data_IF_558562033583
#
_entry.id   IF_558562033583
#
_cell.length_a   1.000
_cell.length_b   1.000
_cell.length_c   1.000
_cell.angle_alpha   90.00
_cell.angle_beta   90.00
_cell.angle_gamma   90.00
#
_symmetry.space_group_name_H-M   'P 1'
#
loop_
_entity.id
_entity.type
_entity.pdbx_description
1 polymer ?
#
# COMPACT_ATOMS: atom_id res chain seq x y z
N UNK A 1 17.15 -23.83 -1.04
CA UNK A 1 16.23 -22.21 -1.77
C UNK A 1 15.04 -22.15 -1.51
N UNK A 2 15.48 -21.67 -0.01
CA UNK A 2 14.35 -21.41 1.22
C UNK A 2 14.21 -20.40 1.49
N UNK A 3 15.04 -19.65 2.29
CA UNK A 3 14.78 -18.06 2.93
C UNK A 3 14.73 -16.79 1.72
N UNK A 4 15.41 -16.95 0.72
CA UNK A 4 15.12 -15.78 -0.39
C UNK A 4 14.21 -15.78 -1.13
N UNK A 5 13.26 -16.73 -1.88
CA UNK A 5 11.87 -16.99 -1.87
C UNK A 5 11.09 -16.68 -1.05
N UNK A 6 10.67 -16.67 0.11
CA UNK A 6 10.05 -16.39 1.02
C UNK A 6 9.50 -15.20 1.39
N UNK A 7 11.36 -14.53 1.44
CA UNK A 7 11.79 -12.56 2.01
C UNK A 7 10.94 -12.31 0.72
N UNK A 8 11.47 -12.37 -0.85
CA UNK A 8 10.50 -12.06 -1.98
C UNK A 8 9.39 -12.18 -1.48
N UNK A 9 8.37 -12.98 -1.37
CA UNK A 9 7.12 -13.37 -0.92
C UNK A 9 5.86 -12.37 -0.37
N UNK A 10 7.08 -12.00 0.82
CA UNK A 10 6.47 -11.16 1.93
C UNK A 10 6.76 -9.95 1.29
N UNK A 11 7.73 -9.54 0.86
CA UNK A 11 7.99 -8.23 0.00
C UNK A 11 7.47 -7.73 -1.18
N UNK A 12 6.79 -8.89 -1.79
CA UNK A 12 5.83 -8.27 -2.60
C UNK A 12 4.51 -8.41 -2.25
N UNK A 13 3.98 -9.30 -0.79
CA UNK A 13 3.10 -9.23 -0.39
C UNK A 13 2.77 -7.87 0.35
N UNK A 14 3.84 -6.68 1.22
CA UNK A 14 3.97 -5.93 1.46
C UNK A 14 3.89 -4.89 0.69
N UNK A 15 4.43 -4.73 -0.43
CA UNK A 15 4.01 -3.98 -1.61
C UNK A 15 3.12 -4.00 -2.37
N UNK A 16 1.91 -4.95 -2.05
CA UNK A 16 0.68 -4.91 -2.45
C UNK A 16 -0.45 -4.52 -1.86
N UNK A 17 -0.35 -5.13 -0.45
CA UNK A 17 -0.56 -4.10 0.56
C UNK A 17 -0.80 -3.02 0.63
N UNK A 18 0.87 -2.18 0.71
CA UNK A 18 1.12 -1.10 0.94
C UNK A 18 0.13 0.11 -0.28
N UNK A 19 0.27 -0.48 -1.09
CA UNK A 19 -0.32 0.22 -2.50
C UNK A 19 -1.89 -0.05 -2.54
N UNK A 20 -2.68 -1.02 -2.46
CA UNK A 20 -4.15 -0.89 -2.04
C UNK A 20 -4.25 -0.26 -0.87
N UNK A 21 -3.45 0.38 0.37
CA UNK A 21 -4.15 1.18 1.29
C UNK A 21 -4.08 2.54 0.18
N UNK A 22 -2.87 2.27 -0.37
CA UNK A 22 -2.52 3.89 -0.90
C UNK A 22 -3.83 4.16 -1.57
N UNK A 23 -3.91 3.46 -2.60
CA UNK A 23 -4.73 3.64 -3.81
C UNK A 23 -6.64 3.65 -2.72
N UNK A 24 -6.85 3.00 -1.64
CA UNK A 24 -8.01 3.03 -1.05
C UNK A 24 -8.27 4.96 -0.48
N UNK A 25 -6.86 4.89 0.56
CA UNK A 25 -6.82 6.54 0.94
C UNK A 25 -7.11 7.24 -0.64
N UNK A 26 -6.55 7.28 -1.47
CA UNK A 26 -6.67 8.19 -2.64
C UNK A 26 -8.21 8.21 -3.19
N UNK A 27 -8.59 7.33 -2.98
CA UNK A 27 -10.27 6.86 -3.94
C UNK A 27 -11.25 7.03 -2.78
N UNK A 28 -11.34 6.62 -1.64
CA UNK A 28 -12.39 7.03 -0.76
C UNK A 28 -11.71 6.99 0.56
N UNK A 29 -10.89 8.11 0.60
CA UNK A 29 -10.61 9.07 2.12
C UNK A 29 -11.28 9.02 3.11
N UNK A 30 -13.06 9.01 2.85
CA UNK A 30 -14.02 8.97 4.35
C UNK A 30 -14.23 7.89 4.40
N UNK A 31 -13.73 6.98 4.05
CA UNK A 31 -14.45 5.42 4.16
C UNK A 31 -13.41 4.55 4.82
N UNK A 32 -11.78 5.31 4.12
CA UNK A 32 -11.03 4.73 5.20
C UNK A 32 -10.51 5.38 6.29
N UNK A 33 -11.04 6.75 6.51
CA UNK A 33 -10.95 7.59 8.09
C UNK A 33 -12.19 7.04 9.10
N UNK A 34 -13.19 6.40 8.38
CA UNK A 34 -14.44 6.12 9.41
C UNK A 34 -13.51 4.51 9.95
N UNK A 35 -12.94 3.82 8.75
CA UNK A 35 -12.49 2.61 9.34
C UNK A 35 -11.91 2.77 10.41
N UNK A 36 -11.23 3.82 9.98
CA UNK A 36 -9.35 3.97 11.17
C UNK A 36 -9.82 4.49 12.51
N UNK A 37 -11.46 5.23 12.32
CA UNK A 37 -11.33 5.87 13.43
C UNK A 37 -12.26 4.58 14.14
N UNK A 38 -13.23 3.94 13.72
CA UNK A 38 -14.04 2.62 13.76
C UNK A 38 -12.85 1.26 14.77
N UNK A 39 -11.94 1.34 14.32
CA UNK A 39 -11.25 -0.05 14.45
C UNK A 39 -10.07 0.64 15.42
N UNK A 40 -9.69 1.54 15.46
CA UNK A 40 -8.15 1.86 16.27
C UNK A 40 -8.86 3.51 16.72
N UNK A 41 -9.97 4.01 16.86
CA UNK A 41 -9.83 5.40 17.21
C UNK A 41 -8.71 6.76 16.93
N UNK A 42 -7.80 5.90 16.20
CA UNK A 42 -6.71 7.31 15.39
C UNK A 42 -7.04 8.32 14.61
N UNK A 43 -8.12 8.50 14.21
CA UNK A 43 -8.18 9.44 13.43
C UNK A 43 -9.81 9.61 13.66
N UNK A 44 -9.60 11.31 13.84
CA UNK A 44 -11.48 11.88 14.01
C UNK A 44 -12.58 11.49 13.33
N UNK A 45 -13.76 11.13 14.06
CA UNK A 45 -15.05 10.80 13.61
C UNK A 45 -15.32 11.72 11.79
N UNK A 46 -15.34 11.57 10.76
CA UNK A 46 -15.96 11.76 9.78
C UNK A 46 -17.36 12.69 9.85
N UNK A 47 -16.77 14.04 9.93
CA UNK A 47 -17.80 14.98 10.59
C UNK A 47 -18.03 15.83 9.28
N UNK A 48 -19.27 16.07 8.81
CA UNK A 48 -19.41 17.23 7.54
C UNK A 48 -18.97 18.59 8.00
N UNK A 49 -18.12 18.90 6.98
CA UNK A 49 -17.52 19.87 7.10
C UNK A 49 -15.42 19.99 7.78
N UNK A 50 -15.25 18.90 8.07
CA UNK A 50 -13.75 18.56 8.69
C UNK A 50 -13.02 18.40 7.28
N UNK A 51 -12.69 19.17 6.35
CA UNK A 51 -12.14 18.90 4.98
C UNK A 51 -10.92 17.98 4.94
N UNK A 52 -9.46 18.91 5.88
CA UNK A 52 -8.27 18.54 6.29
C UNK A 52 -7.89 16.99 6.66
N UNK A 53 -8.60 16.21 6.53
CA UNK A 53 -8.34 14.77 7.05
C UNK A 53 -8.39 13.80 5.99
N UNK A 54 -9.14 14.29 5.05
CA UNK A 54 -9.50 13.80 3.42
C UNK A 54 -8.20 13.92 2.98
N UNK A 55 -7.85 15.31 2.65
CA UNK A 55 -7.25 15.60 2.06
C UNK A 55 -5.45 15.45 2.45
N UNK A 56 -5.31 15.39 3.89
CA UNK A 56 -4.18 14.52 4.84
C UNK A 56 -3.91 12.81 4.16
N UNK A 57 -5.18 11.96 4.15
CA UNK A 57 -5.36 11.01 3.71
C UNK A 57 -5.06 10.56 1.96
N UNK A 58 -5.40 11.51 1.70
CA UNK A 58 -4.92 11.31 -0.13
C UNK A 58 -3.91 11.86 -0.41
N UNK A 59 -2.93 12.94 0.38
CA UNK A 59 -1.35 12.94 0.56
C UNK A 59 -0.66 11.67 0.58
N UNK A 60 -1.08 11.15 2.18
CA UNK A 60 -0.59 9.53 2.17
C UNK A 60 -0.76 8.88 1.17
N UNK A 61 -2.06 8.42 0.79
CA UNK A 61 -2.59 7.66 0.05
C UNK A 61 -1.42 7.93 -1.23
N UNK A 62 -0.95 9.02 -2.04
CA UNK A 62 0.19 9.13 -2.90
C UNK A 62 1.68 8.49 -2.84
N UNK A 63 1.49 9.26 -1.49
CA UNK A 63 2.96 8.79 -0.89
C UNK A 63 3.18 7.39 -0.68
N UNK A 64 1.94 6.82 -0.33
CA UNK A 64 1.76 4.97 -0.15
C UNK A 64 1.98 4.17 -1.88
N UNK A 65 1.72 4.71 -2.16
CA UNK A 65 1.80 4.55 -3.64
C UNK A 65 2.71 4.69 -4.50
N UNK A 66 3.40 5.77 -4.31
CA UNK A 66 4.60 6.13 -4.68
C UNK A 66 6.02 5.30 -4.02
N UNK A 67 5.60 4.62 -2.38
CA UNK A 67 6.48 4.17 -1.47
C UNK A 67 6.12 2.30 -1.85
N UNK A 68 5.07 2.28 -2.74
CA UNK A 68 4.67 0.53 -3.52
C UNK A 68 5.44 0.45 -4.53
N UNK A 69 5.63 1.43 -5.03
CA UNK A 69 6.15 1.39 -6.39
C UNK A 69 7.75 1.27 -6.15
N UNK A 70 8.35 2.39 -5.68
CA UNK A 70 9.70 2.14 -5.57
C UNK A 70 10.49 0.56 -4.67
N UNK A 71 9.28 0.32 -3.89
CA UNK A 71 9.99 -1.03 -3.19
C UNK A 71 10.12 -1.79 -3.95
N UNK A 72 8.91 -2.30 -5.42
CA UNK A 72 8.44 -3.24 -6.29
C UNK A 72 9.63 -3.25 -6.89
N UNK A 73 9.85 -1.34 -7.72
CA UNK A 73 11.34 -1.16 -8.53
C UNK A 73 12.48 -1.99 -7.67
N UNK A 74 13.05 -2.05 -6.21
CA UNK A 74 13.75 -2.32 -5.23
C UNK A 74 14.03 -3.80 -5.63
N UNK A 75 12.83 -4.43 -5.73
CA UNK A 75 13.18 -5.87 -6.44
C UNK A 75 13.05 -6.37 -7.29
N UNK A 76 13.24 -5.34 -8.44
CA UNK A 76 12.84 -5.69 -9.90
C UNK A 76 14.00 -6.56 -10.58
N UNK A 77 15.15 -6.65 -10.17
CA UNK A 77 16.08 -8.18 -10.24
C UNK A 77 16.09 -9.37 -9.35
N UNK A 78 15.23 -9.84 -8.79
CA UNK A 78 14.36 -10.66 -8.20
C UNK A 78 12.99 -11.04 -8.72
N UNK A 79 12.51 -10.57 -8.88
CA UNK A 79 11.23 -10.03 -10.42
C UNK A 79 11.47 -11.16 -11.18
N UNK A 80 12.16 -10.41 -12.20
CA UNK A 80 12.90 -11.04 -12.87
C UNK A 80 13.60 -12.25 -13.04
N UNK A 81 14.14 -12.28 -11.96
CA UNK A 81 14.89 -13.82 -11.82
C UNK A 81 13.49 -14.96 -11.72
N UNK A 82 12.84 -14.73 -10.85
CA UNK A 82 11.47 -15.59 -10.40
C UNK A 82 10.48 -15.40 -12.03
N UNK A 83 10.68 -14.45 -12.70
CA UNK A 83 9.78 -14.78 -13.97
C UNK A 83 10.72 -15.46 -14.91
N UNK A 84 11.67 -15.36 -15.21
CA UNK A 84 12.53 -17.06 -15.82
C UNK A 84 12.46 -18.15 -15.45
N UNK A 85 12.30 -18.37 -13.91
CA UNK A 85 12.02 -19.29 -13.36
C UNK A 85 10.68 -19.90 -14.25
N UNK A 86 9.84 -19.33 -13.86
CA UNK A 86 8.63 -19.93 -14.04
C UNK A 86 8.27 -19.75 -15.71
N UNK A 87 9.05 -19.40 -16.46
CA UNK A 87 9.05 -19.59 -18.26
C UNK A 87 8.32 -17.88 -18.97
N UNK A 88 7.76 -16.99 -17.74
CA UNK A 88 6.66 -16.07 -18.28
C UNK A 88 7.58 -15.19 -19.26
N UNK A 89 8.87 -15.01 -19.37
CA UNK A 89 9.84 -14.28 -19.93
C UNK A 89 11.21 -15.36 -19.92
#
# INVERSE_FOLDING_TARGET
MSRGAVVLAIQLFVSVVITSVGLWALLWPKRLQQYVNTNYALLPAVREGWRPTAIVLRLVGVFLIWYGYTLAAAYRAELLWLAHIFGII
#
